data_IF_190250055188
#
_entry.id   IF_190250055188
#
_cell.length_a   1.000
_cell.length_b   1.000
_cell.length_c   1.000
_cell.angle_alpha   90.00
_cell.angle_beta   90.00
_cell.angle_gamma   90.00
#
_symmetry.space_group_name_H-M   'P 1'
#
loop_
_entity.id
_entity.type
_entity.pdbx_description
1 polymer ?
#
# COMPACT_ATOMS: atom_id res chain seq x y z
N UNK A 1 33.26 -20.63 35.69
CA UNK A 1 32.69 -19.51 35.29
C UNK A 1 32.10 -20.76 33.95
N UNK A 2 30.47 -21.01 34.03
CA UNK A 2 30.09 -22.15 33.43
C UNK A 2 29.54 -21.42 32.47
N UNK A 3 29.31 -21.86 31.19
CA UNK A 3 28.36 -21.60 29.76
C UNK A 3 26.96 -21.57 30.16
N UNK A 4 26.02 -20.98 30.24
CA UNK A 4 24.50 -21.11 30.01
C UNK A 4 24.25 -21.80 28.92
N UNK A 5 23.61 -22.89 28.76
CA UNK A 5 23.73 -23.81 27.65
C UNK A 5 21.73 -24.03 27.19
N UNK A 6 21.68 -22.72 27.13
CA UNK A 6 20.19 -22.56 27.08
C UNK A 6 19.88 -21.72 25.38
N UNK A 7 20.44 -21.48 24.42
CA UNK A 7 20.46 -21.52 23.37
C UNK A 7 19.81 -22.66 22.52
N UNK A 8 17.99 -22.59 22.43
CA UNK A 8 17.92 -23.84 21.76
C UNK A 8 18.35 -23.60 19.91
N UNK A 9 18.01 -24.28 19.12
CA UNK A 9 18.41 -24.05 17.60
C UNK A 9 17.62 -22.96 17.12
N UNK A 10 18.13 -22.17 16.16
CA UNK A 10 17.60 -21.48 15.32
C UNK A 10 15.61 -21.98 15.18
N UNK A 11 14.75 -21.18 15.40
CA UNK A 11 13.57 -22.03 14.93
C UNK A 11 13.43 -22.00 13.45
N UNK A 12 13.03 -22.43 12.70
CA UNK A 12 12.70 -23.06 11.22
C UNK A 12 11.77 -21.86 11.17
N UNK A 13 12.21 -21.07 10.35
CA UNK A 13 10.87 -19.57 9.98
C UNK A 13 9.96 -20.08 9.51
N UNK A 14 8.97 -19.44 10.56
CA UNK A 14 7.18 -19.71 10.31
C UNK A 14 6.73 -20.36 8.85
N UNK A 15 6.12 -21.11 8.30
CA UNK A 15 5.54 -21.54 7.79
C UNK A 15 4.27 -20.69 7.23
N UNK A 16 4.63 -19.95 5.90
CA UNK A 16 3.51 -18.76 5.02
C UNK A 16 1.76 -19.44 5.03
N UNK A 17 2.10 -20.62 4.86
CA UNK A 17 0.70 -21.41 4.95
C UNK A 17 -0.16 -21.63 6.42
N UNK A 18 0.84 -21.78 7.24
CA UNK A 18 0.11 -21.73 8.60
C UNK A 18 -0.17 -20.74 9.13
N UNK A 19 0.39 -19.75 9.03
CA UNK A 19 0.21 -18.21 9.35
C UNK A 19 -0.95 -17.98 8.42
N UNK A 20 -1.56 -17.94 7.20
CA UNK A 20 -2.33 -17.41 6.38
C UNK A 20 -3.38 -18.03 7.39
N UNK A 21 -3.32 -19.60 7.18
CA UNK A 21 -4.90 -20.44 8.06
C UNK A 21 -5.10 -19.72 9.22
N UNK A 22 -4.01 -19.47 10.20
CA UNK A 22 -4.23 -18.96 11.35
C UNK A 22 -4.90 -17.72 11.60
N UNK A 23 -4.91 -16.26 10.25
CA UNK A 23 -5.13 -15.20 9.91
C UNK A 23 -6.48 -15.95 9.89
N UNK A 24 -7.14 -16.41 8.86
CA UNK A 24 -8.23 -16.80 8.80
C UNK A 24 -8.96 -17.01 9.67
N UNK A 25 -8.60 -18.36 10.67
CA UNK A 25 -8.82 -18.84 11.75
C UNK A 25 -9.46 -18.08 13.30
N UNK A 26 -8.82 -16.69 13.16
CA UNK A 26 -8.81 -15.78 14.29
C UNK A 26 -9.75 -14.49 13.75
N UNK A 27 -10.27 -14.72 12.36
CA UNK A 27 -11.13 -13.86 11.43
C UNK A 27 -10.46 -12.21 10.90
N UNK A 28 -8.84 -12.46 11.32
CA UNK A 28 -8.15 -11.29 11.11
C UNK A 28 -8.10 -11.21 9.24
N UNK A 29 -8.18 -12.32 8.68
CA UNK A 29 -8.36 -12.32 6.73
C UNK A 29 -9.56 -13.27 6.68
N UNK A 30 -10.20 -12.82 5.95
CA UNK A 30 -11.14 -13.56 4.93
C UNK A 30 -11.27 -14.10 3.33
N UNK A 31 -11.22 -15.17 2.93
CA UNK A 31 -11.61 -15.50 1.48
C UNK A 31 -13.14 -15.20 1.41
N UNK A 32 -13.00 -14.77 -0.33
CA UNK A 32 -14.30 -14.20 -0.55
C UNK A 32 -14.80 -15.46 -1.33
N UNK A 33 -15.99 -15.34 -2.34
CA UNK A 33 -15.99 -16.94 -2.97
C UNK A 33 -15.45 -16.75 -4.19
N UNK A 34 -14.44 -15.81 -4.80
CA UNK A 34 -13.87 -16.08 -6.18
C UNK A 34 -12.64 -16.43 -5.66
N UNK A 35 -11.86 -16.78 -4.08
CA UNK A 35 -10.74 -17.10 -3.96
C UNK A 35 -9.75 -16.11 -3.54
N UNK A 36 -10.74 -14.94 -3.44
CA UNK A 36 -9.43 -13.30 -3.27
C UNK A 36 -9.28 -12.79 -1.49
N UNK A 37 -8.14 -13.02 -0.97
CA UNK A 37 -7.96 -12.73 0.09
C UNK A 37 -8.36 -10.74 0.61
N UNK A 38 -8.95 -10.70 1.93
CA UNK A 38 -8.83 -9.60 2.44
C UNK A 38 -8.77 -9.51 3.63
N UNK A 39 -8.53 -8.80 4.17
CA UNK A 39 -8.53 -7.94 5.68
C UNK A 39 -10.12 -8.15 5.94
N UNK A 40 -10.20 -8.51 7.33
CA UNK A 40 -11.59 -8.07 8.08
C UNK A 40 -11.51 -6.54 8.34
N UNK A 41 -12.71 -5.91 8.28
CA UNK A 41 -13.02 -5.00 8.97
C UNK A 41 -12.61 -4.31 10.33
N UNK A 42 -12.36 -5.19 11.32
CA UNK A 42 -11.57 -4.63 12.19
C UNK A 42 -10.15 -4.84 12.46
N UNK A 43 -9.56 -5.69 11.37
CA UNK A 43 -8.01 -5.80 11.54
C UNK A 43 -7.89 -4.32 10.45
N UNK A 44 -8.49 -3.96 9.42
CA UNK A 44 -8.91 -2.91 8.94
C UNK A 44 -8.45 -1.46 9.70
N UNK A 45 -9.58 -0.88 10.71
CA UNK A 45 -9.78 -0.33 11.67
C UNK A 45 -8.22 0.05 12.12
N UNK A 46 -7.61 -1.31 12.48
CA UNK A 46 -6.43 -1.34 13.52
C UNK A 46 -5.28 -0.87 12.86
N UNK A 47 -5.32 -0.98 11.92
CA UNK A 47 -4.05 -0.65 10.27
C UNK A 47 -4.28 0.69 10.54
N UNK A 48 -5.94 1.33 9.95
CA UNK A 48 -6.07 2.99 9.80
C UNK A 48 -5.22 3.50 11.25
N UNK A 49 -5.66 3.01 12.03
CA UNK A 49 -5.36 3.69 13.68
C UNK A 49 -3.84 3.92 13.97
N UNK A 50 -3.18 2.52 13.33
CA UNK A 50 -1.70 2.69 13.42
C UNK A 50 -0.96 3.14 12.48
N UNK A 51 -1.01 3.78 11.07
CA UNK A 51 -1.02 4.29 10.05
C UNK A 51 -0.75 5.73 10.62
N UNK A 52 -1.60 6.09 11.12
CA UNK A 52 -2.18 7.24 11.08
C UNK A 52 -0.97 8.05 12.67
N UNK A 53 -0.63 6.51 13.21
CA UNK A 53 0.30 6.85 14.34
C UNK A 53 1.80 6.59 14.16
N UNK A 54 2.04 6.11 12.73
CA UNK A 54 3.58 5.62 12.37
C UNK A 54 3.84 5.92 11.02
N UNK A 55 2.87 5.71 10.03
CA UNK A 55 2.78 5.95 8.93
C UNK A 55 4.01 6.88 8.46
N UNK A 56 3.89 7.91 8.73
CA UNK A 56 4.01 9.57 8.57
C UNK A 56 5.42 9.98 9.48
N UNK A 57 5.44 8.96 10.10
CA UNK A 57 6.52 9.64 11.37
C UNK A 57 8.61 9.62 11.05
N UNK A 58 8.70 10.77 11.61
CA UNK A 58 10.38 10.88 11.20
C UNK A 58 10.81 9.88 11.42
N UNK A 59 12.02 9.35 10.45
CA UNK A 59 12.48 7.96 10.86
C UNK A 59 13.19 7.88 12.14
N UNK A 60 13.46 8.62 13.05
CA UNK A 60 14.40 8.41 14.21
C UNK A 60 12.94 8.23 15.15
N UNK A 61 11.58 8.78 15.44
CA UNK A 61 10.47 8.59 16.17
C UNK A 61 10.52 6.80 15.53
N UNK A 62 10.54 6.13 14.42
CA UNK A 62 10.11 5.22 13.85
C UNK A 62 11.10 4.29 14.69
N UNK A 63 12.38 4.42 13.87
CA UNK A 63 13.19 3.58 15.10
C UNK A 63 13.54 3.34 16.52
N UNK A 64 13.05 4.38 17.23
CA UNK A 64 12.42 4.49 18.50
C UNK A 64 11.33 3.25 18.66
N UNK A 65 10.13 3.58 17.80
CA UNK A 65 9.05 2.56 18.20
C UNK A 65 8.97 1.29 18.02
N UNK A 66 9.99 1.04 16.63
CA UNK A 66 10.43 -0.28 16.43
C UNK A 66 11.19 -0.78 17.70
N UNK A 67 12.48 -0.03 18.36
CA UNK A 67 13.18 -0.59 19.52
C UNK A 67 12.43 -0.73 21.00
N UNK A 68 11.16 0.15 21.04
CA UNK A 68 10.42 -0.22 22.22
C UNK A 68 9.55 -1.69 21.52
N UNK A 69 8.95 -1.51 20.83
CA UNK A 69 8.26 -2.55 20.11
C UNK A 69 8.47 -4.20 20.50
N UNK A 70 9.77 -4.28 20.06
CA UNK A 70 10.56 -5.38 19.92
C UNK A 70 11.69 -5.79 21.35
N UNK A 71 11.94 -4.83 22.03
CA UNK A 71 12.58 -4.71 23.18
C UNK A 71 14.00 -4.69 22.63
N UNK A 72 14.67 -3.87 21.63
CA UNK A 72 15.90 -3.40 21.21
C UNK A 72 16.44 -2.14 21.48
N UNK A 73 17.75 -2.32 21.41
CA UNK A 73 18.36 -0.97 21.60
C UNK A 73 18.45 0.10 20.38
N UNK A 74 18.37 0.93 20.33
CA UNK A 74 18.26 2.04 19.11
C UNK A 74 19.11 1.66 18.18
N UNK A 75 20.33 0.56 18.50
CA UNK A 75 21.50 0.36 17.46
C UNK A 75 21.02 -1.06 16.58
N UNK A 76 20.16 -1.44 17.82
CA UNK A 76 19.66 -2.88 16.75
C UNK A 76 18.68 -2.91 16.06
N UNK A 77 17.33 -1.54 16.22
CA UNK A 77 16.64 -1.15 15.64
C UNK A 77 17.18 -0.93 14.86
N UNK A 78 17.74 -0.18 14.44
CA UNK A 78 18.65 0.85 13.46
C UNK A 78 19.56 -0.57 12.19
N UNK A 79 19.86 -1.45 12.93
CA UNK A 79 20.22 -2.61 11.78
C UNK A 79 19.18 -3.41 11.38
N UNK A 80 17.84 -3.44 12.47
CA UNK A 80 17.29 -4.33 11.55
C UNK A 80 16.25 -4.02 10.51
N UNK A 81 15.67 -2.45 10.61
CA UNK A 81 15.58 -1.67 9.54
C UNK A 81 16.36 -1.53 8.05
N UNK A 82 17.62 -1.52 8.58
CA UNK A 82 18.67 -1.24 7.49
C UNK A 82 18.58 -2.72 6.20
N UNK A 83 19.35 -3.89 7.65
CA UNK A 83 19.34 -4.95 6.96
C UNK A 83 18.98 -6.07 6.81
N UNK A 84 17.41 -5.91 7.60
CA UNK A 84 16.51 -7.29 7.27
C UNK A 84 14.99 -6.73 6.81
N UNK A 85 15.39 -5.26 6.44
CA UNK A 85 14.21 -4.62 5.11
C UNK A 85 12.72 -4.23 5.78
N UNK A 86 12.73 -4.14 7.31
CA UNK A 86 11.49 -3.92 8.04
C UNK A 86 11.02 -2.59 7.48
N UNK A 87 9.79 -2.38 6.80
CA UNK A 87 8.99 -1.43 6.09
C UNK A 87 8.33 -1.00 7.27
N UNK A 88 7.97 0.19 7.20
CA UNK A 88 6.51 1.07 8.30
C UNK A 88 5.12 0.24 7.88
N UNK A 89 4.77 -0.35 6.93
CA UNK A 89 3.65 -0.76 6.66
C UNK A 89 3.54 -2.33 7.06
N UNK A 90 4.52 -2.69 7.24
CA UNK A 90 4.80 -4.52 8.25
C UNK A 90 5.10 -3.80 9.62
N UNK A 91 5.40 -2.74 10.20
CA UNK A 91 5.20 -2.48 11.46
C UNK A 91 4.03 -1.91 12.18
N UNK A 92 3.38 -1.41 11.08
CA UNK A 92 1.89 -0.78 11.38
C UNK A 92 0.97 -2.43 11.36
N UNK A 93 1.13 -3.07 10.49
CA UNK A 93 0.24 -4.37 9.83
C UNK A 93 0.52 -5.41 11.67
N UNK A 94 2.19 -5.39 11.64
CA UNK A 94 2.26 -6.38 13.29
C UNK A 94 1.70 -5.55 14.42
N UNK A 95 1.66 -4.28 14.65
CA UNK A 95 1.00 -3.43 15.65
C UNK A 95 -0.59 -3.84 15.44
N UNK A 96 -1.02 -3.97 14.48
CA UNK A 96 -2.24 -3.79 14.10
C UNK A 96 -3.44 -5.66 14.36
N UNK A 97 -2.21 -6.49 14.05
CA UNK A 97 -2.32 -7.85 14.78
C UNK A 97 -2.03 -8.03 16.05
N UNK A 98 -1.73 -7.58 16.92
CA UNK A 98 -1.64 -8.02 18.16
C UNK A 98 -2.53 -7.36 18.77
N UNK A 99 -3.11 -6.33 18.08
CA UNK A 99 -4.78 -4.99 18.92
C UNK A 99 -5.69 -6.45 18.37
N UNK A 100 -5.48 -6.82 17.02
CA UNK A 100 -6.70 -7.76 16.66
C UNK A 100 -6.57 -9.18 17.80
N UNK A 101 -5.81 -9.74 17.39
CA UNK A 101 -5.29 -10.59 18.39
C UNK A 101 -6.24 -10.47 20.19
N UNK A 102 -5.76 -9.58 20.67
CA UNK A 102 -6.47 -8.99 22.03
C UNK A 102 -7.34 -9.00 21.99
N UNK A 103 -8.19 -7.98 20.74
CA UNK A 103 -9.78 -8.18 20.64
C UNK A 103 -10.56 -9.55 20.39
N UNK A 104 -10.13 -10.41 19.94
CA UNK A 104 -11.08 -11.45 19.79
C UNK A 104 -10.66 -12.33 20.92
N UNK A 105 -9.60 -11.77 22.12
CA UNK A 105 -9.74 -12.61 23.03
C UNK A 105 -8.65 -14.37 22.87
N UNK A 106 -7.48 -13.65 21.57
CA UNK A 106 -7.02 -15.06 21.37
C UNK A 106 -5.53 -14.75 21.88
N UNK A 107 -4.81 -15.90 22.15
CA UNK A 107 -3.31 -16.04 22.74
C UNK A 107 -2.69 -15.56 21.18
N UNK A 108 -1.92 -14.22 21.83
CA UNK A 108 -1.18 -13.19 21.04
C UNK A 108 0.22 -13.98 20.49
N UNK A 109 0.61 -14.28 18.89
CA UNK A 109 1.46 -15.05 18.73
C UNK A 109 2.78 -14.50 18.85
N UNK A 110 3.58 -15.31 18.69
CA UNK A 110 5.26 -14.67 18.90
C UNK A 110 5.39 -13.56 18.05
N UNK A 111 6.96 -12.70 18.82
CA UNK A 111 7.21 -11.90 17.80
C UNK A 111 7.60 -12.47 16.02
N UNK A 112 8.33 -13.49 15.94
CA UNK A 112 8.58 -14.06 14.49
C UNK A 112 7.33 -14.70 14.06
N UNK A 113 6.31 -15.02 14.25
CA UNK A 113 5.43 -15.47 13.60
C UNK A 113 4.01 -14.10 13.52
N UNK A 114 4.46 -13.64 14.31
CA UNK A 114 3.22 -12.19 14.22
C UNK A 114 4.09 -11.05 12.73
N UNK A 115 5.36 -11.35 13.04
CA UNK A 115 6.57 -10.18 12.23
C UNK A 115 6.32 -11.32 10.21
N UNK A 116 5.88 -12.63 10.81
CA UNK A 116 5.72 -13.11 9.72
C UNK A 116 4.28 -13.35 8.80
N UNK A 117 3.46 -13.19 9.75
CA UNK A 117 1.57 -12.68 9.48
C UNK A 117 1.60 -11.20 8.95
N UNK A 118 2.75 -10.02 9.87
CA UNK A 118 2.45 -9.00 9.06
C UNK A 118 3.22 -8.74 7.80
N UNK A 119 3.91 -9.53 7.37
CA UNK A 119 4.26 -9.72 5.51
C UNK A 119 3.12 -10.22 4.85
N UNK A 120 2.50 -10.98 5.81
CA UNK A 120 1.35 -11.62 4.49
C UNK A 120 0.25 -10.43 4.70
N UNK A 121 0.11 -9.63 5.61
CA UNK A 121 -1.07 -8.82 5.46
C UNK A 121 -0.76 -7.80 5.12
N UNK A 122 0.17 -7.60 4.96
CA UNK A 122 0.60 -6.59 3.54
C UNK A 122 0.67 -6.26 2.00
N UNK A 123 1.16 -7.54 1.92
CA UNK A 123 0.68 -8.55 0.64
C UNK A 123 -0.91 -8.13 0.26
N UNK A 124 -2.06 -8.40 1.73
CA UNK A 124 -3.77 -8.52 1.34
C UNK A 124 -4.02 -7.46 1.20
N UNK A 125 -3.72 -6.41 2.21
CA UNK A 125 -3.83 -5.06 2.38
C UNK A 125 -2.55 -3.71 2.04
N UNK A 126 -2.54 -3.55 0.99
CA UNK A 126 -0.90 -2.17 0.74
C UNK A 126 -2.07 -1.42 0.91
N UNK A 127 -0.35 -0.12 1.97
CA UNK A 127 -0.80 0.74 2.51
C UNK A 127 -1.85 1.84 1.40
N UNK A 128 -0.97 1.70 0.26
CA UNK A 128 -1.38 2.80 -1.52
C UNK A 128 -2.41 1.73 -1.96
N UNK A 129 -3.71 3.07 -2.37
CA UNK A 129 -3.98 2.15 -3.43
C UNK A 129 -3.51 2.07 -5.03
N UNK A 130 -2.34 3.04 -4.82
CA UNK A 130 -1.97 2.83 -6.20
C UNK A 130 -0.72 1.53 -6.53
N UNK A 131 -1.03 0.88 -7.89
CA UNK A 131 -0.76 -0.82 -8.06
C UNK A 131 0.89 -0.81 -8.24
N UNK A 132 1.54 -1.81 -7.76
CA UNK A 132 2.99 -2.00 -7.83
C UNK A 132 3.45 -1.53 -9.50
N UNK A 133 4.52 -1.08 -9.18
CA UNK A 133 5.30 -1.06 -10.69
C UNK A 133 4.89 0.05 -11.01
N UNK A 134 3.17 0.76 -10.73
CA UNK A 134 3.17 2.44 -10.98
C UNK A 134 4.31 3.70 -10.40
N UNK A 135 4.39 4.72 -11.13
CA UNK A 135 4.97 4.95 -10.29
C UNK A 135 4.00 5.80 -9.20
N UNK A 136 4.10 6.11 -7.87
CA UNK A 136 3.35 6.81 -6.97
C UNK A 136 3.44 8.18 -7.32
N UNK A 137 2.67 9.17 -6.76
CA UNK A 137 3.32 10.83 -6.86
C UNK A 137 2.17 11.26 -5.65
N UNK A 138 2.69 11.79 -4.73
CA UNK A 138 1.80 12.99 -3.83
C UNK A 138 1.85 14.17 -3.81
N UNK A 139 0.79 14.74 -3.42
CA UNK A 139 0.64 16.77 -3.14
C UNK A 139 1.96 17.15 -3.44
N UNK A 140 2.65 16.40 -2.31
CA UNK A 140 3.81 17.32 -2.59
C UNK A 140 5.17 17.12 -3.61
N UNK A 141 4.42 16.33 -4.40
CA UNK A 141 5.39 15.70 -5.71
C UNK A 141 5.03 16.41 -6.61
N UNK A 142 3.61 16.70 -6.83
CA UNK A 142 2.84 16.77 -7.83
C UNK A 142 3.27 18.26 -8.87
N UNK A 143 3.69 19.37 -8.12
CA UNK A 143 4.48 20.43 -9.51
C UNK A 143 5.91 19.89 -9.70
N UNK A 144 6.62 19.57 -9.19
CA UNK A 144 7.86 18.84 -9.53
C UNK A 144 8.15 17.51 -10.87
N UNK A 145 6.72 16.61 -10.76
CA UNK A 145 6.21 15.93 -11.75
C UNK A 145 5.71 16.32 -12.86
N UNK A 146 4.87 17.35 -12.75
CA UNK A 146 4.53 18.17 -13.81
C UNK A 146 5.24 18.99 -14.78
N UNK A 147 6.36 19.37 -13.89
CA UNK A 147 7.53 20.57 -14.68
C UNK A 147 7.82 19.58 -15.06
N UNK A 148 8.47 18.39 -14.84
CA UNK A 148 9.54 17.28 -15.46
C UNK A 148 8.76 16.51 -16.90
N UNK A 149 7.36 16.62 -16.70
CA UNK A 149 6.51 16.21 -17.88
C UNK A 149 5.13 16.54 -18.51
N UNK A 150 5.91 17.15 -19.76
CA UNK A 150 4.67 17.67 -20.45
C UNK A 150 3.39 16.90 -20.85
N UNK A 151 3.51 15.46 -21.31
CA UNK A 151 2.11 14.71 -21.33
C UNK A 151 2.44 14.10 -20.12
N UNK A 152 1.27 14.14 -19.26
CA UNK A 152 1.26 12.97 -18.27
C UNK A 152 -0.53 12.51 -18.58
N UNK A 153 -0.27 10.83 -17.82
CA UNK A 153 -2.00 10.22 -17.50
C UNK A 153 -1.45 9.93 -15.97
N UNK A 154 -2.52 10.30 -14.90
CA UNK A 154 -2.63 10.10 -13.52
C UNK A 154 -3.62 9.71 -13.62
N UNK A 155 -3.41 8.34 -12.94
CA UNK A 155 -4.61 7.33 -12.29
C UNK A 155 -4.90 7.90 -10.67
N UNK A 156 -5.97 7.90 -10.96
CA UNK A 156 -6.68 8.18 -9.68
C UNK A 156 -7.40 7.30 -8.76
N UNK A 157 -6.35 6.28 -7.37
CA UNK A 157 -7.06 4.91 -6.81
C UNK A 157 -7.82 5.68 -5.39
N UNK A 158 -8.41 4.58 -5.12
CA UNK A 158 -8.97 4.62 -3.87
C UNK A 158 -8.89 3.02 -2.97
N UNK A 159 -8.63 2.62 -2.02
CA UNK A 159 -8.51 1.59 -1.02
C UNK A 159 -10.23 1.30 -1.01
N UNK A 160 -10.73 0.21 -0.83
CA UNK A 160 -11.58 -0.48 -0.94
C UNK A 160 -13.00 -0.54 -1.72
N UNK A 161 -12.18 -0.21 -2.86
CA UNK A 161 -12.67 0.27 -4.41
C UNK A 161 -13.16 -0.36 -5.31
N UNK A 162 -14.09 -1.47 -5.33
CA UNK A 162 -14.64 -2.29 -6.31
C UNK A 162 -13.95 -1.90 -8.10
N UNK A 163 -14.37 -0.40 -8.67
CA UNK A 163 -13.97 -0.08 -9.76
C UNK A 163 -12.92 0.11 -9.72
N UNK A 164 -11.93 0.44 -8.64
CA UNK A 164 -10.69 0.82 -9.04
C UNK A 164 -9.80 -0.56 -9.18
N UNK A 165 -10.13 -1.82 -8.21
CA UNK A 165 -9.80 -2.96 -8.67
C UNK A 165 -9.77 -3.87 -9.91
N UNK A 166 -11.36 -3.45 -10.41
CA UNK A 166 -11.50 -3.69 -11.82
C UNK A 166 -10.87 -2.90 -13.10
N UNK A 167 -10.31 -1.74 -12.91
CA UNK A 167 -9.11 -1.02 -13.70
C UNK A 167 -7.83 -1.75 -13.41
N UNK A 168 -7.44 -2.10 -11.84
CA UNK A 168 -6.28 -3.13 -11.68
C UNK A 168 -5.57 -4.26 -12.52
N UNK A 169 -7.27 -4.62 -12.45
CA UNK A 169 -7.24 -6.04 -13.29
C UNK A 169 -7.05 -6.24 -14.79
N UNK A 170 -6.96 -5.11 -15.43
CA UNK A 170 -7.03 -4.60 -17.08
C UNK A 170 -5.91 -3.71 -17.02
N UNK A 171 -4.58 -3.29 -15.83
CA UNK A 171 -3.72 -2.43 -16.02
C UNK A 171 -2.30 -2.83 -17.18
N UNK A 172 -1.95 -3.79 -17.31
CA UNK A 172 -1.14 -4.27 -18.30
C UNK A 172 -1.52 -3.33 -19.70
N UNK A 173 -2.68 -3.74 -19.96
CA UNK A 173 -3.21 -3.46 -20.93
C UNK A 173 -3.67 -1.99 -21.43
N UNK A 174 -3.97 -1.71 -20.23
CA UNK A 174 -4.25 0.10 -20.00
C UNK A 174 -2.93 0.55 -20.55
N UNK A 175 -1.84 -0.14 -19.58
CA UNK A 175 -0.72 0.48 -19.50
C UNK A 175 -0.09 0.26 -21.30
N UNK A 176 -0.08 -0.29 -21.71
CA UNK A 176 0.28 -0.96 -23.36
C UNK A 176 -0.38 -0.12 -24.14
N UNK A 177 -1.59 0.90 -23.85
CA UNK A 177 -2.80 1.47 -24.80
C UNK A 177 -1.67 2.95 -24.61
N UNK A 178 -0.75 3.68 -24.10
CA UNK A 178 -0.72 4.75 -23.55
C UNK A 178 0.84 5.14 -24.30
N UNK A 179 1.03 5.86 -25.60
CA UNK A 179 1.97 5.91 -26.10
C UNK A 179 3.10 6.54 -25.68
N UNK A 180 4.38 5.77 -26.20
CA UNK A 180 5.88 6.20 -25.33
C UNK A 180 5.94 7.43 -25.26
N UNK A 181 6.45 8.21 -24.51
CA UNK A 181 7.08 9.72 -24.12
C UNK A 181 5.92 10.27 -23.00
N UNK A 182 4.59 9.71 -23.06
CA UNK A 182 3.63 10.16 -22.43
C UNK A 182 3.89 9.68 -20.84
N UNK A 183 4.16 10.25 -19.50
CA UNK A 183 4.91 10.10 -18.48
C UNK A 183 2.96 9.54 -17.54
N UNK A 184 3.84 8.05 -16.94
CA UNK A 184 2.30 7.48 -16.08
C UNK A 184 2.36 7.80 -14.67
N UNK A 185 1.62 8.14 -13.63
CA UNK A 185 1.76 8.06 -12.20
C UNK A 185 0.13 7.61 -11.67
N UNK A 186 -0.27 7.51 -10.65
CA UNK A 186 -0.71 7.00 -9.75
C UNK A 186 -1.13 7.99 -8.35
N UNK A 187 -2.14 8.36 -8.06
CA UNK A 187 -2.25 8.89 -6.45
C UNK A 187 -3.23 8.33 -5.70
N UNK A 188 -3.36 8.32 -4.56
CA UNK A 188 -4.08 8.07 -3.34
C UNK A 188 -5.11 9.25 -3.68
N UNK A 189 -6.26 9.32 -3.99
CA UNK A 189 -7.44 10.20 -3.94
C UNK A 189 -7.37 10.58 -2.48
N UNK A 190 -7.60 10.13 -1.68
CA UNK A 190 -7.75 10.33 -0.14
C UNK A 190 -6.51 10.85 0.35
N UNK A 191 -5.55 10.75 0.01
CA UNK A 191 -4.26 11.06 0.64
C UNK A 191 -3.79 12.60 -0.78
N UNK A 192 -4.55 12.77 -1.52
CA UNK A 192 -3.94 13.22 -2.36
C UNK A 192 -4.86 14.80 -3.05
N UNK A 193 -5.59 15.17 -1.94
CA UNK A 193 -6.86 16.64 -1.63
C UNK A 193 -6.02 17.97 -2.78
N UNK A 194 -5.18 18.45 -3.03
CA UNK A 194 -4.16 19.50 -4.08
C UNK A 194 -5.10 18.77 -5.41
N UNK A 195 -4.28 17.59 -5.69
CA UNK A 195 -4.72 16.89 -6.73
C UNK A 195 -5.91 17.03 -7.31
N UNK A 196 -6.91 16.72 -6.95
CA UNK A 196 -8.21 16.30 -6.60
C UNK A 196 -8.61 18.04 -7.38
N UNK A 197 -8.47 19.20 -6.15
CA UNK A 197 -8.87 20.44 -6.48
C UNK A 197 -8.33 20.93 -7.31
N UNK A 198 -6.93 20.74 -7.82
CA UNK A 198 -6.41 21.36 -8.67
C UNK A 198 -7.21 20.84 -10.57
N UNK A 199 -7.38 19.34 -10.69
CA UNK A 199 -8.05 18.60 -11.27
C UNK A 199 -9.74 18.35 -11.22
N UNK A 200 -10.21 19.56 -10.64
CA UNK A 200 -11.43 18.87 -10.87
C UNK A 200 -12.18 17.35 -10.40
N UNK A 201 -11.06 16.54 -9.20
CA UNK A 201 -11.66 15.32 -9.45
C UNK A 201 -12.00 14.87 -8.22
N UNK A 202 -13.42 14.09 -8.09
CA UNK A 202 -13.78 14.43 -6.37
C UNK A 202 -14.37 12.89 -6.21
N UNK A 203 -14.05 11.50 -7.61
CA UNK A 203 -14.16 10.23 -7.00
C UNK A 203 -13.45 9.51 -7.67
N UNK A 204 -13.06 8.22 -7.54
CA UNK A 204 -12.07 7.22 -7.62
C UNK A 204 -13.18 6.14 -8.42
N UNK A 205 -12.52 5.04 -9.13
CA UNK A 205 -11.42 5.98 -9.98
C UNK A 205 -11.27 6.71 -11.28
N UNK A 206 -10.90 7.72 -11.82
CA UNK A 206 -10.47 8.39 -12.14
C UNK A 206 -9.09 8.28 -12.85
N UNK A 207 -9.15 9.04 -14.51
CA UNK A 207 -8.11 9.17 -14.96
C UNK A 207 -8.17 10.66 -15.83
N UNK A 208 -6.66 11.18 -15.36
CA UNK A 208 -6.52 12.40 -15.84
C UNK A 208 -5.04 13.00 -16.78
N UNK A 209 -5.61 13.31 -18.20
CA UNK A 209 -4.71 13.32 -19.20
C UNK A 209 -4.30 15.31 -18.74
N UNK A 210 -3.16 15.19 -18.44
CA UNK A 210 -2.02 16.32 -18.45
C UNK A 210 -1.53 16.90 -19.45
N UNK A 211 -1.61 17.79 -19.86
CA UNK A 211 -0.74 18.86 -21.17
C UNK A 211 -0.19 20.33 -20.66
N UNK A 212 1.03 20.10 -20.50
CA UNK A 212 1.93 21.57 -19.67
C UNK A 212 0.92 22.15 -18.55
N UNK A 213 1.18 20.80 -17.75
CA UNK A 213 0.39 21.30 -16.30
C UNK A 213 -1.10 21.59 -16.26
N UNK A 214 -1.66 21.42 -17.17
CA UNK A 214 -3.38 21.57 -16.89
C UNK A 214 -3.89 20.48 -17.45
N UNK A 215 -5.29 20.34 -17.08
CA UNK A 215 -5.66 18.75 -17.15
C UNK A 215 -6.30 19.20 -18.72
N UNK A 216 -6.65 18.43 -19.87
CA UNK A 216 -7.04 18.28 -21.02
C UNK A 216 -8.37 17.25 -21.43
N UNK A 217 -8.53 16.18 -20.47
CA UNK A 217 -9.19 15.52 -20.46
C UNK A 217 -9.18 14.70 -18.76
N UNK A 218 -10.19 14.89 -18.47
CA UNK A 218 -11.11 14.05 -17.22
C UNK A 218 -11.90 12.86 -17.48
N UNK A 219 -11.60 11.37 -17.35
CA UNK A 219 -12.79 10.43 -17.00
C UNK A 219 -12.66 10.05 -15.54
N UNK A 220 -14.03 9.66 -15.05
CA UNK A 220 -14.21 9.43 -13.64
C UNK A 220 -15.43 8.23 -13.68
N UNK A 221 -15.02 7.61 -12.71
CA UNK A 221 -15.54 6.33 -12.48
C UNK A 221 -14.51 4.70 -13.44
N UNK A 222 -14.79 3.76 -13.75
CA UNK A 222 -14.33 2.47 -14.47
C UNK A 222 -14.64 2.93 -15.99
N UNK A 223 -13.01 3.12 -16.22
CA UNK A 223 -12.67 3.35 -18.01
C UNK A 223 -12.01 2.03 -18.45
N UNK A 224 -12.27 1.26 -19.44
CA UNK A 224 -11.92 0.53 -20.08
C UNK A 224 -10.27 0.79 -20.51
N UNK A 225 -9.25 -0.35 -21.05
CA UNK A 225 -8.21 -0.19 -22.14
C UNK A 225 -8.62 1.06 -23.30
N UNK A 226 -9.53 0.39 -23.95
CA UNK A 226 -10.31 0.57 -25.24
C UNK A 226 -10.40 2.53 -25.14
N UNK A 227 -11.49 2.48 -24.13
CA UNK A 227 -11.87 4.07 -23.75
C UNK A 227 -10.71 4.74 -23.06
N UNK A 228 -10.10 4.14 -22.78
CA UNK A 228 -8.26 5.36 -22.10
C UNK A 228 -7.84 5.12 -23.23
N UNK A 229 -7.28 4.59 -24.20
CA UNK A 229 -6.80 4.86 -25.58
C UNK A 229 -7.05 5.81 -26.59
N UNK A 230 -8.86 5.74 -26.23
CA UNK A 230 -8.99 7.11 -26.97
C UNK A 230 -9.34 8.37 -26.35
N UNK A 231 -9.50 8.51 -25.29
CA UNK A 231 -8.92 9.20 -23.87
C UNK A 231 -7.79 9.97 -24.72
N UNK A 232 -6.48 9.23 -24.41
CA UNK A 232 -5.53 9.65 -24.72
C UNK A 232 -5.19 10.50 -26.28
N UNK A 233 -5.18 9.57 -26.87
CA UNK A 233 -5.19 10.25 -28.56
C UNK A 233 -6.02 11.36 -28.49
N UNK A 234 -7.41 11.58 -28.01
CA UNK A 234 -8.02 13.05 -28.14
C UNK A 234 -7.16 14.17 -27.93
N UNK A 235 -6.51 13.51 -25.71
CA UNK A 235 -5.87 14.62 -25.18
C UNK A 235 -4.41 14.62 -25.73
N UNK A 236 -3.79 13.90 -26.24
CA UNK A 236 -2.58 14.53 -26.96
C UNK A 236 -2.34 14.67 -28.79
N UNK A 237 -3.07 14.04 -29.23
CA UNK A 237 -2.85 14.18 -30.93
C UNK A 237 -3.69 15.06 -31.52
N UNK A 238 -4.50 16.28 -30.46
CA UNK A 238 -4.76 17.84 -31.35
C UNK A 238 -3.82 18.46 -31.57
N UNK A 239 -2.62 18.43 -32.37
CA UNK A 239 -1.62 19.05 -33.05
C UNK A 239 -2.05 19.25 -34.00
#
# INVERSE_FOLDING_TARGET
MAADPTAGPPSDPPDPEAMLDRLIEVGAVREDADGTLRVSAALDDALDVYEQSYGDVPDQQFTEAVADAFGLSYSEAVRRIDEEGVTREEFVAYLALRSHFEHVDEPVPDSLERASMAAIVTEIAPATPVPQGMREITDDDLDAFLADNESAVVFVWRLRCDPCESMKAELEETLDAIPDGVAVAGVDGEACPEFRRRFDVDVAPAVACVHDGEAVAVETSYVSPAEIADLVERAFDSE
#
